data_IF_786771516799
#
_entry.id   IF_786771516799
#
_cell.length_a   1.000
_cell.length_b   1.000
_cell.length_c   1.000
_cell.angle_alpha   90.00
_cell.angle_beta   90.00
_cell.angle_gamma   90.00
#
_symmetry.space_group_name_H-M   'P 1'
#
loop_
_entity.id
_entity.type
_entity.pdbx_description
1 polymer ?
#
# COMPACT_ATOMS: atom_id res chain seq x y z
N UNK A 1 -2.66 -4.02 -7.77
CA UNK A 1 -2.93 -6.06 -7.12
C UNK A 1 -3.43 -6.35 -8.50
N UNK A 2 -3.29 -7.42 -9.02
CA UNK A 2 -3.54 -8.44 -10.16
C UNK A 2 -5.00 -8.74 -9.70
N UNK A 3 -4.74 -9.31 -8.65
CA UNK A 3 -5.11 -11.14 -8.31
C UNK A 3 -4.90 -10.59 -6.65
N UNK A 4 -5.97 -11.34 -5.52
CA UNK A 4 -6.24 -11.51 -4.11
C UNK A 4 -4.84 -12.29 -3.64
N UNK A 5 -4.40 -13.19 -4.52
CA UNK A 5 -3.59 -14.22 -3.68
C UNK A 5 -1.86 -13.60 -3.74
N UNK A 6 -2.13 -12.12 -4.31
CA UNK A 6 -0.65 -12.04 -4.61
C UNK A 6 -0.68 -10.54 -3.81
N UNK A 7 -1.07 -10.57 -2.00
CA UNK A 7 -1.07 -9.40 -1.03
C UNK A 7 0.42 -9.23 -0.68
N UNK A 8 1.35 -9.86 -0.88
CA UNK A 8 2.97 -9.84 0.66
C UNK A 8 3.42 -8.54 -0.20
N UNK A 9 4.06 -7.98 1.05
CA UNK A 9 4.78 -6.43 0.65
C UNK A 9 5.84 -6.46 -0.38
N UNK A 10 6.40 -7.92 -0.81
CA UNK A 10 7.27 -7.83 -1.97
C UNK A 10 6.66 -7.64 -3.14
N UNK A 11 5.07 -8.05 -3.54
CA UNK A 11 4.16 -8.13 -4.62
C UNK A 11 4.14 -6.46 -4.79
N UNK A 12 3.71 -6.00 -3.53
CA UNK A 12 3.40 -4.70 -3.38
C UNK A 12 4.90 -3.54 -3.85
N UNK A 13 5.65 -4.18 -3.34
CA UNK A 13 6.84 -2.88 -3.57
C UNK A 13 7.17 -3.44 -5.06
N UNK A 14 7.41 -4.76 -5.57
CA UNK A 14 7.54 -4.63 -6.95
C UNK A 14 6.52 -3.75 -7.86
N UNK A 15 5.22 -3.98 -7.50
CA UNK A 15 4.11 -3.28 -8.14
C UNK A 15 4.29 -1.67 -8.41
N UNK A 16 5.07 -1.19 -7.12
CA UNK A 16 5.21 0.40 -6.58
C UNK A 16 6.35 0.72 -7.37
N UNK A 17 7.32 -0.27 -7.32
CA UNK A 17 8.65 0.25 -8.58
C UNK A 17 8.35 0.42 -9.87
N UNK A 18 7.63 -0.63 -10.45
CA UNK A 18 7.62 -0.60 -11.98
C UNK A 18 6.46 0.83 -12.17
N UNK A 19 6.21 1.45 -11.20
CA UNK A 19 5.21 2.68 -11.12
C UNK A 19 6.48 3.74 -10.91
N UNK A 20 7.02 3.67 -10.15
CA UNK A 20 8.09 4.67 -10.08
C UNK A 20 9.34 4.60 -11.33
N UNK A 21 9.37 4.08 -12.11
CA UNK A 21 10.39 4.24 -13.34
C UNK A 21 9.48 4.87 -14.16
N UNK A 22 8.08 5.37 -14.85
CA UNK A 22 7.36 5.49 -15.30
C UNK A 22 7.08 7.54 -14.59
N UNK A 23 6.84 7.45 -13.60
CA UNK A 23 7.04 8.81 -12.94
C UNK A 23 8.20 9.40 -12.72
N UNK A 24 9.62 8.89 -12.80
CA UNK A 24 10.73 9.52 -12.60
C UNK A 24 10.90 9.94 -13.80
N UNK A 25 10.64 9.27 -15.25
CA UNK A 25 10.50 9.12 -16.80
C UNK A 25 9.41 10.65 -17.03
N UNK A 26 8.55 10.90 -16.85
CA UNK A 26 7.87 12.03 -16.31
C UNK A 26 8.57 13.19 -15.45
N UNK A 27 9.05 13.31 -14.42
CA UNK A 27 9.89 14.31 -13.50
C UNK A 27 11.12 14.74 -14.36
N UNK A 28 11.82 13.66 -15.14
CA UNK A 28 13.11 14.07 -15.96
C UNK A 28 12.56 15.03 -17.18
N UNK A 29 11.21 14.57 -17.69
CA UNK A 29 10.77 15.67 -18.92
C UNK A 29 9.77 16.81 -18.49
N UNK A 30 10.10 17.37 -16.57
CA UNK A 30 9.93 18.73 -16.33
C UNK A 30 8.32 19.16 -16.33
N UNK A 31 7.95 17.75 -15.74
CA UNK A 31 6.38 17.68 -15.31
C UNK A 31 6.62 17.76 -13.84
N UNK A 32 5.24 18.58 -13.56
CA UNK A 32 4.86 18.95 -12.01
C UNK A 32 3.40 17.91 -12.01
N UNK A 33 4.25 17.14 -10.46
CA UNK A 33 2.93 15.93 -10.63
C UNK A 33 2.52 15.75 -9.28
N UNK A 34 1.14 15.41 -9.15
CA UNK A 34 0.37 15.05 -8.15
C UNK A 34 0.51 13.52 -8.28
N UNK A 35 0.87 12.58 -7.17
CA UNK A 35 0.54 11.51 -7.62
C UNK A 35 -0.06 10.93 -6.26
N UNK A 36 -1.31 10.05 -6.67
CA UNK A 36 -2.61 9.43 -5.96
C UNK A 36 -2.14 7.85 -5.65
N UNK A 37 -2.76 6.87 -4.88
CA UNK A 37 -3.04 5.56 -4.83
C UNK A 37 -4.34 4.93 -4.41
N UNK A 38 -4.54 4.08 -5.14
CA UNK A 38 -5.78 3.36 -4.19
C UNK A 38 -5.43 2.20 -3.25
N UNK A 39 -6.18 2.04 -2.18
CA UNK A 39 -5.77 0.91 -1.39
C UNK A 39 -6.57 -0.57 -0.92
N UNK A 40 -8.08 0.00 -1.52
CA UNK A 40 -8.67 -1.12 -1.40
C UNK A 40 -8.43 -2.63 -1.35
N UNK A 41 -7.66 -3.54 -1.57
CA UNK A 41 -7.03 -4.83 -1.41
C UNK A 41 -6.18 -4.57 -0.20
N UNK A 42 -5.15 -3.44 0.27
CA UNK A 42 -4.57 -3.50 1.23
C UNK A 42 -5.63 -3.39 2.76
N UNK A 43 -6.11 -2.44 2.52
CA UNK A 43 -7.45 -1.75 3.78
C UNK A 43 -8.02 -3.85 3.84
N UNK A 44 -8.58 -4.18 2.62
CA UNK A 44 -9.18 -5.40 3.21
C UNK A 44 -8.34 -6.41 4.10
N UNK A 45 -7.54 -6.54 3.85
CA UNK A 45 -6.60 -7.58 4.28
C UNK A 45 -6.28 -6.97 5.51
N UNK A 46 -6.06 -5.76 6.03
CA UNK A 46 -5.37 -5.60 7.41
C UNK A 46 -6.53 -5.84 8.30
N UNK A 47 -8.05 -5.00 7.31
CA UNK A 47 -9.05 -5.49 8.29
C UNK A 47 -9.30 -7.07 8.89
N UNK A 48 -9.17 -7.66 7.67
CA UNK A 48 -9.20 -9.00 8.17
C UNK A 48 -8.18 -9.60 8.93
N UNK A 49 -6.79 -9.24 9.07
CA UNK A 49 -6.38 -9.82 9.67
C UNK A 49 -6.92 -9.23 11.30
N UNK A 50 -6.94 -8.10 11.68
CA UNK A 50 -7.47 -7.29 12.73
C UNK A 50 -8.56 -7.86 13.32
N UNK A 51 -9.75 -8.87 12.44
CA UNK A 51 -11.05 -9.71 12.46
C UNK A 51 -10.39 -10.70 13.21
N UNK A 52 -9.48 -11.84 12.57
CA UNK A 52 -9.01 -12.89 13.17
C UNK A 52 -8.34 -13.18 14.29
N UNK A 53 -7.19 -11.45 14.56
CA UNK A 53 -6.68 -11.78 15.45
C UNK A 53 -7.42 -11.41 16.71
N UNK A 54 -8.88 -10.57 16.36
CA UNK A 54 -9.55 -10.73 17.55
C UNK A 54 -10.25 -11.42 17.97
N UNK A 55 -10.49 -12.38 16.79
CA UNK A 55 -11.48 -13.94 17.19
C UNK A 55 -10.58 -14.49 17.82
N UNK A 56 -9.23 -15.04 17.88
CA UNK A 56 -8.66 -16.23 18.37
C UNK A 56 -7.74 -15.47 19.35
N UNK A 57 -7.47 -14.45 19.34
CA UNK A 57 -6.51 -14.33 20.80
C UNK A 57 -7.26 -12.89 21.72
N UNK A 58 -8.53 -12.14 21.05
CA UNK A 58 -9.10 -11.64 22.23
C UNK A 58 -8.06 -10.06 22.05
N UNK A 59 -7.60 -9.77 20.69
CA UNK A 59 -7.03 -8.59 20.78
C UNK A 59 -8.33 -7.55 20.36
N UNK A 60 -8.01 -6.18 20.90
CA UNK A 60 -8.92 -5.01 20.28
C UNK A 60 -8.61 -5.14 18.85
N UNK A 61 -10.05 -4.99 18.32
CA UNK A 61 -10.34 -4.83 17.10
C UNK A 61 -9.72 -3.53 16.52
N UNK A 62 -9.25 -3.06 15.40
CA UNK A 62 -9.04 -1.86 14.72
C UNK A 62 -9.64 -1.63 13.76
N UNK A 63 -10.27 -0.31 14.02
CA UNK A 63 -11.54 0.35 13.13
C UNK A 63 -10.89 0.10 11.53
N UNK A 64 -11.70 0.43 10.87
CA UNK A 64 -11.45 0.28 9.17
C UNK A 64 -10.77 1.58 9.28
N UNK A 65 -10.80 2.78 9.58
CA UNK A 65 -10.39 3.86 9.54
C UNK A 65 -9.02 3.79 9.66
N UNK A 66 -8.79 3.04 11.05
CA UNK A 66 -7.24 3.04 11.19
C UNK A 66 -6.67 2.07 10.35
N UNK A 67 -6.89 1.21 9.81
CA UNK A 67 -6.59 0.35 9.48
C UNK A 67 -6.53 1.14 7.38
N UNK A 68 -7.84 2.45 7.51
CA UNK A 68 -6.66 2.84 6.02
C UNK A 68 -5.63 3.41 6.21
N UNK A 69 -6.04 4.29 7.47
CA UNK A 69 -4.49 5.28 8.02
C UNK A 69 -3.26 4.52 7.49
N UNK A 70 -2.94 3.57 8.26
CA UNK A 70 -1.76 2.45 8.24
C UNK A 70 -1.73 1.89 7.04
N UNK A 71 -2.94 1.48 5.93
CA UNK A 71 -1.99 1.66 4.52
C UNK A 71 -2.06 2.18 3.81
N UNK A 72 -2.41 3.58 4.04
CA UNK A 72 -1.88 5.10 3.17
C UNK A 72 -0.32 5.25 3.76
N UNK A 73 -0.22 5.05 4.96
CA UNK A 73 1.17 4.82 5.32
C UNK A 73 2.24 3.89 4.78
N UNK A 74 1.55 2.45 4.93
CA UNK A 74 2.60 1.47 4.40
C UNK A 74 2.83 2.03 2.91
N UNK A 75 1.64 2.22 2.10
CA UNK A 75 1.97 2.07 0.61
C UNK A 75 3.09 3.47 0.25
N UNK A 76 2.83 4.54 0.82
CA UNK A 76 3.69 5.59 1.09
C UNK A 76 4.91 5.49 1.39
N UNK A 77 5.34 4.89 2.44
CA UNK A 77 6.36 4.87 2.54
C UNK A 77 7.23 4.00 1.17
N UNK A 78 6.42 2.45 0.81
CA UNK A 78 6.65 2.19 -0.53
C UNK A 78 7.14 2.71 -1.28
N UNK A 79 6.30 3.61 -2.01
CA UNK A 79 6.41 5.18 -2.65
C UNK A 79 7.97 5.56 -2.60
N UNK A 80 8.04 6.29 -1.69
CA UNK A 80 9.12 7.05 -1.30
C UNK A 80 10.50 6.34 -0.79
N UNK A 81 10.60 4.92 -0.89
CA UNK A 81 11.39 4.26 -1.25
C UNK A 81 11.71 3.96 -2.76
N UNK A 82 10.43 3.78 -3.62
CA UNK A 82 11.07 3.38 -4.88
C UNK A 82 11.41 4.56 -5.71
N UNK A 83 11.31 6.22 -5.62
CA UNK A 83 11.37 7.45 -5.72
C UNK A 83 13.04 7.56 -5.56
N UNK A 84 13.49 6.99 -4.19
CA UNK A 84 14.74 7.62 -3.99
C UNK A 84 15.72 7.13 -3.76
N UNK A 85 15.35 5.28 -4.14
CA UNK A 85 16.85 4.21 -4.23
C UNK A 85 16.82 3.96 -6.02
#
# INVERSE_FOLDING_TARGET
IKDNASQSIEHQAQAVKSVAESVLEMLASDYDIVLTHGNGPQVGLDLRRAEIAHEREGLPLTPLANCVADTQGGIGYLIQQALNN
#
